data_IF_624750751550
#
_entry.id   IF_624750751550
#
_cell.length_a   1.000
_cell.length_b   1.000
_cell.length_c   1.000
_cell.angle_alpha   90.00
_cell.angle_beta   90.00
_cell.angle_gamma   90.00
#
_symmetry.space_group_name_H-M   'P 1'
#
loop_
_entity.id
_entity.type
_entity.pdbx_description
1 polymer ?
#
# COMPACT_ATOMS: atom_id res chain seq x y z
N UNK A 1 25.80 -45.43 1.81
CA UNK A 1 25.62 -45.73 0.82
C UNK A 1 26.19 -44.82 -0.26
N UNK A 2 26.87 -45.63 -0.61
CA UNK A 2 28.23 -44.69 -2.13
C UNK A 2 27.23 -43.94 -3.10
N UNK A 3 28.67 -42.50 -3.58
CA UNK A 3 28.12 -41.49 -4.17
C UNK A 3 27.56 -41.91 -5.41
N UNK A 4 28.17 -43.15 -6.28
CA UNK A 4 27.93 -43.55 -7.57
C UNK A 4 26.32 -44.45 -7.48
N UNK A 5 25.83 -45.28 -6.16
CA UNK A 5 24.70 -45.70 -6.48
C UNK A 5 23.60 -44.62 -5.67
N UNK A 6 23.50 -43.63 -5.53
CA UNK A 6 23.06 -42.34 -5.87
C UNK A 6 22.87 -42.02 -6.68
N UNK A 7 24.09 -41.51 -7.40
CA UNK A 7 24.18 -41.07 -9.25
C UNK A 7 22.94 -42.22 -9.67
N UNK A 8 23.16 -43.30 -9.63
CA UNK A 8 22.66 -44.23 -10.93
C UNK A 8 21.18 -44.23 -10.64
N UNK A 9 20.32 -43.96 -9.11
CA UNK A 9 19.10 -43.83 -8.39
C UNK A 9 18.60 -42.71 -9.30
N UNK A 10 19.70 -41.33 -8.76
CA UNK A 10 18.48 -40.34 -9.24
C UNK A 10 18.83 -39.82 -10.62
N UNK A 11 19.48 -40.01 -11.75
CA UNK A 11 19.65 -40.19 -13.14
C UNK A 11 17.94 -40.28 -13.76
N UNK A 12 16.92 -41.36 -13.15
CA UNK A 12 15.75 -41.97 -13.40
C UNK A 12 14.62 -40.78 -12.62
N UNK A 13 14.87 -40.12 -12.02
CA UNK A 13 13.79 -39.13 -11.27
C UNK A 13 13.98 -37.77 -11.75
N UNK A 14 12.82 -37.31 -12.29
CA UNK A 14 12.02 -36.29 -12.35
C UNK A 14 12.62 -35.26 -11.72
N UNK A 15 12.67 -33.79 -12.87
CA UNK A 15 13.54 -32.44 -11.89
C UNK A 15 12.62 -32.05 -11.02
N UNK A 16 11.29 -32.09 -11.45
CA UNK A 16 10.60 -31.54 -10.34
C UNK A 16 10.67 -32.16 -8.58
N UNK A 17 10.69 -33.70 -8.64
CA UNK A 17 11.55 -34.46 -7.58
C UNK A 17 12.52 -34.74 -7.01
N UNK A 18 14.07 -34.27 -7.96
CA UNK A 18 14.73 -33.35 -7.40
C UNK A 18 15.29 -32.50 -6.96
N UNK A 19 14.42 -31.16 -7.78
CA UNK A 19 14.55 -29.98 -6.94
C UNK A 19 13.53 -29.96 -5.39
N UNK A 20 12.74 -30.83 -5.58
CA UNK A 20 11.83 -30.65 -3.79
C UNK A 20 12.67 -31.57 -2.82
N UNK A 21 13.28 -32.44 -3.02
CA UNK A 21 14.51 -33.19 -2.47
C UNK A 21 15.41 -32.23 -1.95
N UNK A 22 16.36 -30.90 -2.85
CA UNK A 22 16.89 -30.38 -2.85
C UNK A 22 16.12 -28.66 -1.88
N UNK A 23 15.19 -28.67 -2.16
CA UNK A 23 14.24 -27.62 -0.94
C UNK A 23 13.66 -27.84 -0.15
N UNK A 24 12.37 -28.48 -0.17
CA UNK A 24 11.56 -29.08 0.91
C UNK A 24 11.84 -30.02 2.06
N UNK A 25 12.32 -31.02 1.49
CA UNK A 25 12.95 -32.24 1.82
C UNK A 25 13.95 -32.49 2.48
N UNK A 26 15.26 -31.39 2.29
CA UNK A 26 16.37 -31.44 2.27
C UNK A 26 17.06 -31.96 3.46
N UNK A 27 16.30 -31.55 4.47
CA UNK A 27 16.63 -32.15 6.01
C UNK A 27 16.05 -33.96 6.13
N UNK A 28 15.71 -34.36 5.15
CA UNK A 28 15.70 -35.73 5.12
C UNK A 28 16.39 -36.63 4.36
N UNK A 29 16.89 -36.18 4.09
CA UNK A 29 18.07 -36.86 2.92
C UNK A 29 19.67 -36.47 3.43
N UNK A 30 20.54 -37.70 3.01
CA UNK A 30 21.91 -37.60 3.29
C UNK A 30 22.47 -36.54 2.46
N UNK A 31 23.29 -35.64 2.81
CA UNK A 31 24.56 -34.56 2.32
C UNK A 31 24.70 -35.21 1.32
N UNK A 32 25.33 -36.51 1.13
CA UNK A 32 25.63 -36.81 -0.61
C UNK A 32 25.24 -37.11 -1.76
N UNK A 33 23.59 -37.52 -1.13
CA UNK A 33 22.34 -37.48 -1.83
C UNK A 33 22.05 -36.49 -2.63
N UNK A 34 22.15 -35.30 -2.08
CA UNK A 34 21.91 -33.81 -2.14
C UNK A 34 22.77 -33.18 -2.73
N UNK A 35 24.02 -33.19 -3.20
CA UNK A 35 25.33 -32.98 -3.82
C UNK A 35 24.95 -33.79 -5.41
N UNK A 36 24.72 -35.07 -5.37
CA UNK A 36 24.41 -35.80 -6.49
C UNK A 36 23.27 -35.35 -7.00
N UNK A 37 21.88 -35.26 -6.73
CA UNK A 37 20.57 -34.33 -6.81
C UNK A 37 20.95 -33.20 -7.64
N UNK A 38 21.94 -31.87 -7.14
CA UNK A 38 22.51 -30.61 -7.66
C UNK A 38 23.18 -31.10 -8.60
N UNK A 39 23.95 -32.00 -8.57
CA UNK A 39 25.10 -32.24 -10.28
C UNK A 39 24.02 -32.69 -11.10
N UNK A 40 22.97 -33.40 -10.78
CA UNK A 40 21.85 -33.77 -11.91
C UNK A 40 21.49 -32.92 -12.38
N UNK A 41 20.65 -32.15 -11.32
CA UNK A 41 20.06 -30.51 -12.42
C UNK A 41 20.68 -30.11 -12.74
N UNK A 42 22.37 -29.67 -12.16
CA UNK A 42 22.86 -28.69 -13.06
C UNK A 42 23.56 -29.32 -14.59
N UNK A 43 23.54 -30.63 -14.62
CA UNK A 43 23.64 -32.10 -15.52
C UNK A 43 22.78 -31.03 -16.58
N UNK A 44 21.32 -31.43 -16.57
CA UNK A 44 20.01 -30.97 -16.97
C UNK A 44 19.58 -29.23 -17.28
N UNK A 45 20.89 -28.31 -17.22
CA UNK A 45 20.54 -27.42 -16.97
C UNK A 45 19.62 -26.66 -16.23
N UNK A 46 19.25 -27.01 -15.40
CA UNK A 46 18.32 -26.43 -14.60
C UNK A 46 19.14 -25.44 -13.81
N UNK A 47 18.53 -24.18 -13.50
CA UNK A 47 19.27 -22.76 -12.70
C UNK A 47 18.75 -23.62 -11.31
N UNK A 48 19.56 -24.26 -10.29
CA UNK A 48 18.87 -24.90 -9.51
C UNK A 48 19.77 -23.55 -8.11
N UNK A 49 20.34 -23.17 -8.37
CA UNK A 49 21.17 -22.21 -7.69
C UNK A 49 20.61 -21.06 -7.09
N UNK A 50 19.80 -20.49 -8.52
CA UNK A 50 18.19 -19.40 -8.85
C UNK A 50 17.43 -20.09 -7.60
N UNK A 51 17.13 -20.99 -8.11
CA UNK A 51 15.75 -21.84 -7.50
C UNK A 51 15.64 -21.66 -6.01
N UNK A 52 17.15 -22.49 -5.15
CA UNK A 52 17.59 -22.42 -3.97
C UNK A 52 17.47 -20.92 -3.13
N UNK A 53 18.06 -20.15 -4.25
CA UNK A 53 18.43 -18.78 -3.18
C UNK A 53 16.39 -18.07 -3.06
N UNK A 54 15.82 -18.27 -4.39
CA UNK A 54 14.87 -17.50 -3.95
C UNK A 54 13.24 -18.58 -3.37
N UNK A 55 13.94 -19.87 -2.90
CA UNK A 55 12.97 -20.91 -1.90
C UNK A 55 13.63 -20.57 -0.56
N UNK A 56 14.73 -20.03 -0.07
CA UNK A 56 15.24 -19.48 1.29
C UNK A 56 14.96 -18.48 1.74
N UNK A 57 14.74 -17.00 0.52
CA UNK A 57 14.33 -15.73 0.87
C UNK A 57 12.54 -16.00 1.12
N UNK A 58 12.55 -16.61 0.23
CA UNK A 58 10.82 -17.09 0.79
C UNK A 58 10.42 -17.25 2.07
N UNK A 59 10.94 -18.20 2.26
CA UNK A 59 11.04 -19.07 3.80
C UNK A 59 11.81 -18.24 4.77
N UNK A 60 12.54 -17.60 5.17
CA UNK A 60 12.79 -16.13 5.67
C UNK A 60 12.11 -15.01 5.67
N UNK A 61 11.30 -14.67 4.62
CA UNK A 61 10.08 -14.03 4.76
C UNK A 61 9.19 -14.29 5.43
N UNK A 62 8.99 -15.83 5.22
CA UNK A 62 7.49 -16.31 6.03
C UNK A 62 7.62 -16.43 7.54
N UNK A 63 8.67 -16.62 7.98
CA UNK A 63 9.65 -16.74 9.14
C UNK A 63 9.50 -15.13 9.81
N UNK A 64 9.80 -14.22 9.38
CA UNK A 64 9.80 -12.69 9.45
C UNK A 64 8.15 -12.45 9.87
N UNK A 65 7.37 -12.78 9.33
CA UNK A 65 6.02 -12.64 9.34
C UNK A 65 5.31 -13.52 10.40
N UNK A 66 5.66 -14.99 10.35
CA UNK A 66 5.40 -15.99 11.63
C UNK A 66 5.47 -15.00 13.06
N UNK A 67 6.88 -14.65 13.18
CA UNK A 67 7.30 -14.04 14.38
C UNK A 67 6.62 -12.67 14.92
N UNK A 68 6.46 -11.88 13.88
CA UNK A 68 5.86 -10.48 13.78
C UNK A 68 4.23 -10.92 14.37
N UNK A 69 3.16 -11.62 13.95
CA UNK A 69 2.05 -12.32 14.32
C UNK A 69 2.18 -13.05 15.72
N UNK A 70 3.46 -13.61 16.11
CA UNK A 70 3.18 -14.43 17.62
C UNK A 70 3.38 -13.32 18.54
N UNK A 71 4.27 -12.13 17.97
CA UNK A 71 4.14 -10.88 19.18
C UNK A 71 3.39 -10.36 19.17
N UNK A 72 2.00 -9.77 17.97
CA UNK A 72 1.32 -8.96 18.46
C UNK A 72 0.26 -10.14 19.28
N UNK A 73 -0.05 -11.63 18.88
CA UNK A 73 -0.89 -12.39 19.49
C UNK A 73 -0.44 -12.04 20.84
N UNK A 74 0.76 -12.29 21.68
CA UNK A 74 1.29 -11.99 22.72
C UNK A 74 0.95 -10.93 23.61
N UNK A 75 0.66 -9.71 22.68
CA UNK A 75 -0.26 -8.56 23.59
C UNK A 75 -0.89 -8.14 24.19
N UNK A 76 -1.61 -7.65 24.61
CA UNK A 76 -3.08 -7.38 25.04
C UNK A 76 -3.56 -6.81 24.23
N UNK A 77 -5.29 -6.68 23.95
CA UNK A 77 -5.61 -6.30 22.95
C UNK A 77 -6.20 -4.93 22.63
N UNK A 78 -5.69 -3.97 24.20
CA UNK A 78 -5.09 -2.68 24.37
C UNK A 78 -4.03 -2.05 23.49
N UNK A 79 -2.64 -2.76 23.97
CA UNK A 79 -1.55 -2.94 23.27
C UNK A 79 -1.21 -3.51 21.87
N UNK A 80 -1.86 -4.47 21.34
CA UNK A 80 -2.70 -4.13 20.22
C UNK A 80 -2.98 -3.43 19.02
N UNK A 81 -4.07 -2.72 19.67
CA UNK A 81 -4.34 -1.55 18.89
C UNK A 81 -3.37 -0.53 19.61
N UNK A 82 -2.73 -0.08 20.43
CA UNK A 82 -1.87 0.82 20.35
C UNK A 82 -0.63 0.37 19.36
N UNK A 83 -0.15 -0.91 19.29
CA UNK A 83 0.89 -1.25 18.15
C UNK A 83 0.33 -1.14 16.85
N UNK A 84 -0.87 -1.68 16.70
CA UNK A 84 -0.95 -1.62 15.49
C UNK A 84 -1.30 -0.18 14.77
N UNK A 85 -1.70 0.88 15.86
CA UNK A 85 -1.75 2.27 15.64
C UNK A 85 -0.21 3.15 15.51
N UNK A 86 0.78 2.78 16.36
CA UNK A 86 1.95 3.30 16.12
C UNK A 86 2.92 2.27 14.32
N UNK A 87 2.73 1.31 14.10
CA UNK A 87 2.47 1.04 13.17
C UNK A 87 2.19 1.70 11.90
N UNK A 88 0.91 1.66 12.40
CA UNK A 88 0.03 2.39 11.06
C UNK A 88 0.42 4.30 11.28
N UNK A 89 1.00 4.69 12.27
CA UNK A 89 1.49 5.85 11.82
C UNK A 89 3.15 6.00 11.64
N UNK A 90 3.91 5.07 12.03
CA UNK A 90 5.22 4.36 11.40
C UNK A 90 5.19 4.42 9.76
N UNK A 91 4.18 3.86 9.38
CA UNK A 91 3.81 3.80 7.72
C UNK A 91 3.29 4.61 7.02
N UNK A 92 2.17 5.44 7.68
CA UNK A 92 1.94 6.76 7.26
C UNK A 92 2.91 7.77 7.27
N UNK A 93 3.67 8.27 8.26
CA UNK A 93 4.88 8.94 7.55
C UNK A 93 6.34 8.26 7.08
N UNK A 94 6.21 7.00 7.02
CA UNK A 94 7.37 6.72 6.02
C UNK A 94 6.86 6.47 4.32
N UNK A 95 5.56 6.69 4.21
CA UNK A 95 5.14 6.21 3.12
C UNK A 95 5.72 7.14 1.99
N UNK A 96 5.50 8.56 2.15
CA UNK A 96 5.70 9.92 1.59
C UNK A 96 7.26 9.69 1.26
N UNK A 97 8.16 9.23 2.20
CA UNK A 97 9.78 9.11 2.28
C UNK A 97 9.87 8.06 1.42
N UNK A 98 9.67 6.83 1.45
CA UNK A 98 9.72 5.74 0.39
C UNK A 98 9.29 5.99 -0.82
N UNK A 99 8.13 6.19 -1.01
CA UNK A 99 7.80 6.45 -2.34
C UNK A 99 8.42 7.46 -2.83
N UNK A 100 8.86 8.59 -2.40
CA UNK A 100 9.95 9.81 -2.71
C UNK A 100 11.36 9.48 -2.69
N UNK A 101 11.99 8.40 -2.12
CA UNK A 101 12.90 7.61 -1.83
C UNK A 101 12.98 6.73 -3.63
N UNK A 102 12.42 5.94 -3.25
CA UNK A 102 11.98 5.34 -5.05
C UNK A 102 11.73 5.66 -6.46
N UNK A 103 11.68 6.98 -5.87
CA UNK A 103 11.35 7.66 -7.13
C UNK A 103 12.25 8.71 -7.76
N UNK A 104 13.26 8.86 -6.72
CA UNK A 104 14.44 9.84 -6.78
C UNK A 104 15.37 9.67 -7.81
N UNK A 105 15.36 8.29 -7.99
CA UNK A 105 16.58 7.98 -9.09
C UNK A 105 16.27 8.11 -10.02
N UNK A 106 14.34 7.89 -10.81
CA UNK A 106 14.15 7.92 -11.86
C UNK A 106 14.77 8.95 -12.92
N UNK A 107 14.49 8.33 -14.41
CA UNK A 107 14.75 9.34 -15.24
C UNK A 107 13.16 10.30 -15.59
N UNK A 108 13.24 11.42 -15.93
CA UNK A 108 12.11 12.30 -16.36
C UNK A 108 11.25 11.24 -17.11
N UNK A 109 11.27 10.49 -18.26
CA UNK A 109 10.89 9.43 -18.91
C UNK A 109 10.18 8.56 -18.42
N UNK A 110 10.76 7.76 -17.29
CA UNK A 110 10.70 6.73 -16.82
C UNK A 110 9.85 6.85 -15.22
N UNK A 111 9.93 8.58 -14.82
CA UNK A 111 8.67 8.63 -14.28
C UNK A 111 7.26 9.41 -14.88
N UNK A 112 7.47 9.75 -16.08
CA UNK A 112 5.94 10.34 -16.81
C UNK A 112 5.31 8.99 -16.90
N UNK A 113 6.24 7.69 -17.60
CA UNK A 113 5.59 6.62 -17.91
C UNK A 113 5.38 5.88 -16.29
N UNK A 114 5.60 5.91 -15.40
CA UNK A 114 4.92 5.30 -14.64
C UNK A 114 3.81 6.31 -13.49
N UNK A 115 4.21 7.48 -13.97
CA UNK A 115 3.21 8.25 -13.33
C UNK A 115 1.73 8.18 -14.88
N UNK A 116 1.99 8.20 -15.66
CA UNK A 116 0.95 7.28 -16.98
C UNK A 116 0.29 6.08 -16.29
N UNK A 117 0.87 4.97 -16.12
CA UNK A 117 0.55 3.96 -15.74
C UNK A 117 -0.40 4.07 -14.22
N UNK A 118 0.11 5.07 -13.26
CA UNK A 118 -0.97 5.01 -12.53
C UNK A 118 -1.96 6.29 -12.79
N UNK A 119 -2.24 6.70 -13.31
CA UNK A 119 -3.24 7.45 -14.12
C UNK A 119 -4.43 6.57 -14.73
N UNK A 120 -3.66 5.37 -15.57
CA UNK A 120 -4.74 4.91 -15.99
C UNK A 120 -5.59 3.88 -15.70
N UNK A 121 -4.58 3.04 -14.57
CA UNK A 121 -5.26 2.31 -13.38
C UNK A 121 -6.30 2.62 -12.70
N UNK A 122 -6.08 4.08 -12.16
CA UNK A 122 -6.98 5.18 -11.65
C UNK A 122 -8.10 5.36 -12.48
N UNK A 123 -8.24 5.53 -13.70
CA UNK A 123 -9.23 5.65 -14.85
C UNK A 123 -10.04 4.08 -15.17
N UNK A 124 -9.56 3.28 -15.09
CA UNK A 124 -9.96 1.71 -14.95
C UNK A 124 -10.94 1.00 -14.03
N UNK A 125 -10.20 1.42 -12.90
CA UNK A 125 -11.20 0.87 -11.62
C UNK A 125 -11.72 1.97 -11.50
N UNK A 126 -11.66 3.33 -11.69
CA UNK A 126 -12.37 4.52 -11.49
C UNK A 126 -12.55 5.14 -10.18
N UNK A 127 -11.77 4.34 -9.21
CA UNK A 127 -10.99 5.12 -8.19
C UNK A 127 -9.49 5.10 -7.61
N UNK A 128 -9.33 5.63 -6.45
CA UNK A 128 -7.77 5.25 -6.23
C UNK A 128 -7.80 3.88 -5.40
N UNK A 129 -6.57 3.10 -5.38
CA UNK A 129 -6.71 2.27 -4.75
C UNK A 129 -6.21 2.10 -2.91
N UNK A 130 -6.05 1.20 -1.98
CA UNK A 130 -5.80 1.53 -0.97
C UNK A 130 -3.86 2.13 -0.85
N UNK A 131 -3.85 2.06 0.23
CA UNK A 131 -2.53 3.13 0.69
C UNK A 131 -1.37 2.13 -0.13
N UNK A 132 -1.51 0.98 0.22
CA UNK A 132 -0.62 -0.55 -0.33
C UNK A 132 -0.31 -0.70 -1.66
N UNK A 133 -1.42 0.41 -2.54
CA UNK A 133 -1.22 0.15 -4.21
C UNK A 133 -0.75 0.94 -4.84
N UNK A 134 -0.19 0.61 -5.69
CA UNK A 134 0.86 1.55 -6.91
C UNK A 134 -0.54 2.34 -7.29
N UNK A 135 -1.52 2.85 -7.06
CA UNK A 135 -2.01 3.15 -7.35
C UNK A 135 -3.14 4.19 -6.25
N UNK A 136 -2.61 4.41 -5.30
CA UNK A 136 -2.85 5.00 -4.40
C UNK A 136 -3.30 6.32 -4.28
N UNK A 137 -3.61 7.14 -3.58
CA UNK A 137 -4.26 8.32 -3.82
C UNK A 137 -2.77 9.23 -3.26
N UNK A 138 -2.05 8.60 -2.32
CA UNK A 138 -0.66 9.16 -1.82
C UNK A 138 0.37 9.37 -3.01
N UNK A 139 0.15 7.87 -3.87
CA UNK A 139 1.31 7.59 -4.83
C UNK A 139 1.10 8.88 -5.67
N UNK A 140 -0.12 8.71 -5.97
CA UNK A 140 -0.62 10.16 -7.22
C UNK A 140 -0.06 11.37 -6.86
N UNK A 141 -0.31 11.87 -5.51
CA UNK A 141 -0.04 13.23 -5.24
C UNK A 141 1.46 13.30 -5.07
N UNK A 142 2.37 12.46 -4.53
CA UNK A 142 3.92 12.67 -4.45
C UNK A 142 4.52 12.59 -5.98
N UNK A 143 3.74 11.45 -6.47
CA UNK A 143 4.75 11.62 -7.99
C UNK A 143 4.70 13.24 -8.65
N UNK A 144 3.16 13.71 -8.79
CA UNK A 144 2.75 14.64 -8.88
C UNK A 144 3.32 15.67 -8.55
N UNK A 145 4.28 15.62 -7.83
CA UNK A 145 4.50 16.94 -6.81
C UNK A 145 5.79 16.88 -7.45
N UNK A 146 6.47 15.37 -7.26
CA UNK A 146 7.92 15.12 -8.30
C UNK A 146 8.37 16.11 -9.38
N UNK A 147 7.13 15.08 -10.57
CA UNK A 147 6.70 15.79 -11.68
C UNK A 147 7.11 17.64 -11.51
N UNK A 148 6.16 18.22 -10.93
CA UNK A 148 6.05 19.85 -10.75
C UNK A 148 7.32 20.06 -10.24
N UNK A 149 8.00 19.83 -9.20
CA UNK A 149 9.56 20.20 -8.70
C UNK A 149 10.49 20.13 -10.08
N UNK A 150 10.12 19.26 -10.40
CA UNK A 150 11.40 18.79 -11.51
C UNK A 150 10.92 19.14 -12.80
N UNK A 151 10.07 20.15 -12.84
CA UNK A 151 9.02 20.95 -14.11
C UNK A 151 9.42 19.88 -15.70
N UNK A 152 8.78 18.62 -15.33
CA UNK A 152 9.10 17.72 -16.62
C UNK A 152 7.62 18.41 -17.15
N UNK A 153 8.18 18.29 -18.66
CA UNK A 153 7.10 18.54 -19.69
C UNK A 153 6.11 17.34 -19.62
N UNK A 154 4.59 17.95 -19.41
CA UNK A 154 3.41 17.05 -19.30
C UNK A 154 2.90 16.68 -20.61
N UNK A 155 2.76 15.49 -21.39
CA UNK A 155 1.96 15.41 -22.78
C UNK A 155 0.73 15.62 -22.41
N UNK A 156 -0.20 16.39 -23.53
CA UNK A 156 -1.55 16.63 -23.58
C UNK A 156 -2.29 15.47 -22.94
N UNK A 157 -2.24 14.45 -24.12
CA UNK A 157 -2.35 12.96 -23.27
C UNK A 157 -2.87 12.88 -22.38
N UNK A 158 -1.49 12.80 -21.33
CA UNK A 158 -1.87 12.74 -19.70
C UNK A 158 -2.20 13.97 -19.06
N UNK A 159 -2.15 15.75 -19.36
CA UNK A 159 -2.71 16.53 -18.96
C UNK A 159 -4.38 16.05 -18.85
N UNK A 160 -5.18 15.12 -20.06
CA UNK A 160 -6.22 15.11 -19.63
C UNK A 160 -7.03 13.73 -18.86
N UNK A 161 -5.85 12.78 -18.84
CA UNK A 161 -5.83 11.82 -17.88
C UNK A 161 -6.26 12.80 -16.04
N UNK A 162 -5.58 13.18 -16.01
CA UNK A 162 -5.35 14.24 -14.98
C UNK A 162 -6.46 14.75 -14.27
N UNK A 163 -7.15 15.81 -15.58
CA UNK A 163 -7.94 16.33 -15.29
C UNK A 163 -9.43 15.08 -14.74
N UNK A 164 -9.62 13.92 -15.92
CA UNK A 164 -10.51 13.17 -15.62
C UNK A 164 -10.57 12.12 -13.75
N UNK A 165 -8.99 12.57 -13.51
CA UNK A 165 -9.24 11.91 -12.31
C UNK A 165 -8.86 13.35 -10.77
N UNK A 166 -9.01 14.03 -11.40
CA UNK A 166 -9.19 15.33 -10.57
C UNK A 166 -10.62 15.64 -10.15
N UNK A 167 -11.71 14.88 -11.21
CA UNK A 167 -12.95 14.73 -11.05
C UNK A 167 -13.42 13.52 -10.32
N UNK A 168 -12.76 12.25 -10.44
CA UNK A 168 -12.70 11.46 -9.22
C UNK A 168 -12.23 11.77 -7.63
N UNK A 169 -11.21 12.67 -7.66
CA UNK A 169 -10.83 12.83 -6.45
C UNK A 169 -12.03 13.61 -5.66
N UNK A 170 -12.35 14.95 -6.41
CA UNK A 170 -13.31 16.26 -6.04
C UNK A 170 -14.51 15.08 -5.63
N UNK A 171 -15.15 14.24 -6.44
CA UNK A 171 -16.24 13.31 -5.86
C UNK A 171 -15.91 12.50 -4.70
N UNK A 172 -14.74 12.19 -4.05
CA UNK A 172 -14.25 11.58 -3.05
C UNK A 172 -14.10 12.47 -1.89
N UNK A 173 -13.54 14.38 -2.07
CA UNK A 173 -13.48 15.39 -1.24
C UNK A 173 -14.87 15.56 -0.72
N UNK A 174 -15.99 15.62 -2.05
CA UNK A 174 -17.04 15.95 -1.73
C UNK A 174 -18.39 15.23 -1.02
N UNK A 175 -17.87 13.93 -1.16
CA UNK A 175 -18.14 12.97 -0.14
C UNK A 175 -17.95 13.05 1.29
N UNK A 176 -16.14 13.21 1.49
CA UNK A 176 -15.94 13.25 3.25
C UNK A 176 -16.34 14.69 3.64
N UNK A 177 -16.21 15.49 2.93
CA UNK A 177 -17.01 16.89 3.17
C UNK A 177 -18.58 16.69 3.60
N UNK A 178 -19.46 15.90 2.96
CA UNK A 178 -20.51 16.13 3.71
C UNK A 178 -21.02 14.97 4.53
N UNK A 179 -20.12 14.03 4.88
CA UNK A 179 -19.81 13.27 6.10
C UNK A 179 -19.15 13.85 7.18
N UNK A 180 -18.06 14.81 7.34
CA UNK A 180 -17.81 15.63 8.07
C UNK A 180 -19.50 16.71 8.63
N UNK A 181 -20.06 17.26 7.83
CA UNK A 181 -21.27 17.68 8.22
C UNK A 181 -22.40 17.06 8.63
N UNK A 182 -22.56 15.70 8.10
CA UNK A 182 -22.99 14.88 9.08
C UNK A 182 -22.67 14.01 10.43
N UNK A 183 -21.51 14.13 10.88
CA UNK A 183 -21.16 14.41 12.27
C UNK A 183 -20.98 15.01 12.85
N UNK A 184 -21.15 16.20 12.21
CA UNK A 184 -21.15 17.53 12.82
C UNK A 184 -22.12 18.01 13.79
N UNK A 185 -23.30 17.72 12.87
CA UNK A 185 -24.93 17.27 13.51
C UNK A 185 -25.02 16.64 14.11
N UNK A 186 -24.38 15.37 14.02
CA UNK A 186 -25.24 14.13 15.10
C UNK A 186 -24.30 14.61 16.62
N UNK A 187 -23.24 14.80 16.38
CA UNK A 187 -22.45 15.62 17.54
C UNK A 187 -22.98 16.58 18.24
N UNK A 188 -23.68 18.09 17.69
CA UNK A 188 -24.31 18.83 18.02
C UNK A 188 -25.66 18.73 18.76
N UNK A 189 -26.38 17.41 17.78
CA UNK A 189 -28.03 16.78 19.01
C UNK A 189 -27.72 15.80 19.61
N UNK A 190 -26.32 15.73 20.00
CA UNK A 190 -25.64 14.83 21.20
C UNK A 190 -25.63 15.72 21.64
N UNK A 191 -24.87 16.46 21.65
CA UNK A 191 -24.50 17.73 22.47
C UNK A 191 -25.90 18.39 23.45
N UNK A 192 -26.39 18.85 22.49
CA UNK A 192 -28.57 19.44 23.02
C UNK A 192 -28.61 18.33 23.66
N UNK A 193 -29.11 17.17 23.55
CA UNK A 193 -29.84 16.08 24.47
C UNK A 193 -28.83 15.99 25.68
N UNK A 194 -28.07 15.59 25.31
CA UNK A 194 -26.69 15.69 27.26
C UNK A 194 -26.91 16.87 27.73
N UNK A 195 -26.97 18.16 26.97
CA UNK A 195 -27.69 19.81 27.89
C UNK A 195 -28.48 19.57 28.59
N UNK A 196 -29.62 18.65 28.43
CA UNK A 196 -31.00 18.57 28.89
C UNK A 196 -31.02 17.52 29.93
N UNK A 197 -30.02 16.79 29.67
CA UNK A 197 -30.23 15.40 30.59
C UNK A 197 -29.41 15.49 32.12
N UNK A 198 -28.18 16.38 31.41
CA UNK A 198 -27.17 16.35 32.35
C UNK A 198 -27.08 17.66 33.23
N UNK A 199 -27.46 19.08 32.37
CA UNK A 199 -27.01 20.39 33.01
C UNK A 199 -26.01 20.87 32.43
N UNK A 200 -25.56 20.11 31.43
CA UNK A 200 -24.35 20.85 30.36
C UNK A 200 -22.80 20.79 31.04
N UNK A 201 -22.51 19.71 30.81
CA UNK A 201 -21.00 19.50 31.55
C UNK A 201 -19.71 19.42 30.60
N UNK A 202 -18.32 19.42 31.01
CA UNK A 202 -17.10 18.63 30.04
C UNK A 202 -17.79 18.37 28.90
N UNK A 203 -18.27 17.11 28.53
CA UNK A 203 -19.03 16.25 27.85
C UNK A 203 -19.94 17.26 26.44
N UNK A 204 -20.41 17.85 26.88
CA UNK A 204 -21.77 19.02 26.28
C UNK A 204 -20.31 20.13 25.05
N UNK A 205 -19.79 20.60 25.80
CA UNK A 205 -18.35 21.66 24.83
C UNK A 205 -17.86 21.18 24.68
N UNK A 206 -17.00 19.72 24.54
CA UNK A 206 -16.56 18.85 23.78
C UNK A 206 -17.17 18.41 22.45
N UNK A 207 -18.33 17.80 22.87
CA UNK A 207 -19.15 17.63 21.60
C UNK A 207 -20.12 18.88 20.76
N UNK A 208 -20.43 19.79 21.07
CA UNK A 208 -20.31 20.89 20.20
C UNK A 208 -19.19 21.87 19.55
N UNK A 209 -18.10 21.87 20.52
CA UNK A 209 -17.08 22.56 19.79
C UNK A 209 -16.67 21.78 18.27
N UNK A 210 -16.51 20.29 18.79
CA UNK A 210 -16.32 19.38 18.00
C UNK A 210 -17.22 19.69 16.29
N UNK A 211 -18.56 19.41 17.12
CA UNK A 211 -19.28 19.55 16.09
C UNK A 211 -19.53 20.75 15.22
N UNK A 212 -19.30 22.03 15.81
CA UNK A 212 -19.11 23.20 15.29
C UNK A 212 -18.14 22.79 14.13
N UNK A 213 -17.08 22.34 14.74
CA UNK A 213 -15.59 22.31 14.12
C UNK A 213 -15.73 21.67 12.65
N UNK A 214 -16.59 20.43 13.12
CA UNK A 214 -16.90 19.82 11.57
C UNK A 214 -17.67 19.91 10.56
N UNK A 215 -18.52 21.42 10.95
CA UNK A 215 -19.61 21.81 9.76
C UNK A 215 -18.89 22.46 9.52
N UNK A 216 -17.57 23.86 10.16
CA UNK A 216 -17.07 24.96 9.52
C UNK A 216 -15.82 24.07 8.37
N UNK A 217 -15.75 23.32 8.58
CA UNK A 217 -14.51 22.37 7.98
C UNK A 217 -15.10 21.51 6.84
N UNK A 218 -16.14 21.13 6.93
CA UNK A 218 -17.12 20.66 5.80
C UNK A 218 -17.53 21.88 4.87
N UNK A 219 -18.29 22.61 5.32
CA UNK A 219 -18.97 23.88 4.80
C UNK A 219 -17.78 24.45 3.70
N UNK A 220 -16.57 24.68 4.54
CA UNK A 220 -15.45 25.51 3.41
C UNK A 220 -14.93 24.57 2.83
N UNK A 221 -15.21 23.98 3.35
CA UNK A 221 -14.06 22.56 1.79
C UNK A 221 -15.07 21.97 0.63
N UNK A 222 -16.50 22.33 0.90
CA UNK A 222 -17.41 22.10 -0.22
C UNK A 222 -16.99 23.25 -1.00
N UNK A 223 -16.80 24.60 -0.41
CA UNK A 223 -17.13 25.76 -1.00
C UNK A 223 -15.54 26.23 -1.75
N UNK A 224 -14.63 25.72 -1.34
CA UNK A 224 -13.47 25.60 -2.09
C UNK A 224 -13.53 24.32 -3.13
N UNK A 225 -13.84 23.66 -2.76
CA UNK A 225 -13.77 22.47 -4.06
C UNK A 225 -14.76 22.87 -5.34
N UNK A 226 -15.78 23.77 -5.09
CA UNK A 226 -16.82 24.44 -6.30
C UNK A 226 -16.22 25.52 -6.67
N UNK A 227 -14.93 26.47 -5.92
CA UNK A 227 -14.30 27.36 -6.74
C UNK A 227 -13.42 26.85 -7.56
N UNK A 228 -12.70 25.53 -6.67
CA UNK A 228 -11.46 24.84 -7.84
C UNK A 228 -11.83 24.35 -8.91
N UNK A 229 -12.94 23.90 -9.35
CA UNK A 229 -14.38 23.58 -10.24
C UNK A 229 -13.98 24.65 -11.12
N UNK A 230 -14.43 25.59 -10.56
CA UNK A 230 -14.60 26.78 -11.47
C UNK A 230 -13.43 27.32 -12.20
N UNK A 231 -12.61 27.21 -11.78
CA UNK A 231 -11.37 28.14 -11.87
C UNK A 231 -10.70 27.27 -12.88
N UNK A 232 -10.35 25.59 -12.52
CA UNK A 232 -10.19 24.67 -13.57
C UNK A 232 -11.40 24.91 -14.46
N UNK A 233 -12.42 25.03 -14.82
CA UNK A 233 -13.51 25.21 -15.90
C UNK A 233 -13.20 26.36 -16.93
N UNK A 234 -12.65 27.59 -16.21
CA UNK A 234 -12.71 29.20 -16.84
C UNK A 234 -10.82 28.58 -17.87
N UNK A 235 -10.15 27.78 -17.23
CA UNK A 235 -8.51 27.85 -17.95
C UNK A 235 -8.51 27.35 -19.07
N UNK A 236 -9.72 26.92 -19.11
CA UNK A 236 -9.71 25.46 -20.15
C UNK A 236 -10.93 26.21 -21.44
N UNK A 237 -11.23 27.37 -21.21
CA UNK A 237 -12.65 27.97 -22.32
C UNK A 237 -12.30 29.14 -23.45
#
# INVERSE_FOLDING_TARGET
>A
MDIETFRKRFVEHSDEDLILMLTKNASKYNPDALVVAKEILIARNIDIETILKNENERQANLQEEENNRRHIEDLSPLEQIEYLSEKRLEFEENIEDIIEDNHKDLTDAELLLNFEDILDKIIETGNFGELTDSYSKENYFIISNIIEQRSVEIPVSVLKKINRINDIARKDFSRKFTRNIIIGIVLLTLGLVFSIGTGGGIVFYGAVLSGIGLLINGIAGKRNLKRGAQIALESYG
#
